data_IF_707216861986
#
_entry.id   IF_707216861986
#
_cell.length_a   1.000
_cell.length_b   1.000
_cell.length_c   1.000
_cell.angle_alpha   90.00
_cell.angle_beta   90.00
_cell.angle_gamma   90.00
#
_symmetry.space_group_name_H-M   'P 1'
#
loop_
_entity.id
_entity.type
_entity.pdbx_description
1 polymer ?
#
# COMPACT_ATOMS: atom_id res chain seq x y z
N UNK A 1 17.64 55.99 -57.38
CA UNK A 1 16.35 55.86 -57.14
C UNK A 1 16.30 53.94 -56.73
N UNK A 2 16.80 53.63 -55.82
CA UNK A 2 16.39 52.40 -55.46
C UNK A 2 16.27 52.18 -54.06
N UNK A 3 15.37 51.68 -53.61
CA UNK A 3 15.06 50.89 -52.42
C UNK A 3 13.91 49.65 -52.36
N UNK A 4 13.94 48.82 -51.95
CA UNK A 4 13.48 47.29 -52.05
C UNK A 4 12.01 47.22 -51.73
N UNK A 5 11.71 46.09 -52.34
CA UNK A 5 10.18 45.54 -51.54
C UNK A 5 10.88 44.06 -50.18
N UNK A 6 10.16 44.74 -49.41
CA UNK A 6 10.17 44.24 -48.32
C UNK A 6 8.70 43.08 -48.52
N UNK A 7 9.10 41.83 -48.72
CA UNK A 7 8.60 40.56 -48.57
C UNK A 7 8.26 40.01 -47.08
N UNK A 8 7.14 40.36 -46.30
CA UNK A 8 7.01 39.70 -45.06
C UNK A 8 6.74 38.68 -45.23
N UNK A 9 7.79 37.51 -44.31
CA UNK A 9 7.48 36.19 -44.22
C UNK A 9 6.95 36.12 -42.71
N UNK A 10 5.46 35.91 -42.78
CA UNK A 10 4.93 34.98 -41.22
C UNK A 10 4.67 33.79 -40.88
N UNK A 11 6.10 33.66 -40.06
CA UNK A 11 6.21 32.66 -38.92
C UNK A 11 5.04 31.93 -38.61
N UNK A 12 4.29 31.06 -38.51
CA UNK A 12 3.45 30.35 -37.64
C UNK A 12 4.38 29.55 -36.77
N UNK A 13 4.15 29.95 -35.67
CA UNK A 13 4.18 28.86 -34.53
C UNK A 13 3.25 28.01 -34.21
N UNK A 14 3.40 26.88 -34.63
CA UNK A 14 2.60 25.79 -34.07
C UNK A 14 3.31 25.30 -32.45
N UNK A 15 2.08 25.81 -31.31
CA UNK A 15 2.09 25.07 -29.94
C UNK A 15 1.89 24.02 -30.44
N UNK A 16 2.89 23.26 -30.09
CA UNK A 16 2.38 21.82 -29.72
C UNK A 16 2.18 21.87 -28.34
N UNK A 17 0.81 22.05 -27.37
CA UNK A 17 0.48 22.03 -26.29
C UNK A 17 0.63 20.00 -26.09
N UNK A 18 1.18 19.30 -25.84
CA UNK A 18 1.55 18.17 -25.00
C UNK A 18 0.45 17.80 -24.25
N UNK A 19 -0.94 17.20 -24.25
CA UNK A 19 -1.24 16.52 -23.00
C UNK A 19 -0.93 16.01 -21.99
N UNK A 20 -0.25 16.85 -20.87
CA UNK A 20 0.90 15.55 -20.17
C UNK A 20 -0.51 15.32 -19.19
N UNK A 21 -0.89 13.96 -19.69
CA UNK A 21 -1.77 13.25 -18.60
C UNK A 21 -1.38 13.20 -17.26
N UNK A 22 -2.02 14.00 -16.01
CA UNK A 22 -1.96 14.10 -15.17
C UNK A 22 -2.64 13.10 -14.60
N UNK A 23 -1.63 11.61 -14.85
CA UNK A 23 -2.34 10.04 -14.05
C UNK A 23 -2.54 11.08 -12.25
N UNK A 24 -3.78 10.66 -11.99
CA UNK A 24 -4.55 10.95 -10.75
C UNK A 24 -3.88 10.16 -10.23
N UNK A 25 -2.81 9.62 -9.76
CA UNK A 25 -2.01 8.59 -9.18
C UNK A 25 -2.98 7.78 -7.76
N UNK A 26 -4.37 7.67 -7.83
CA UNK A 26 -4.78 6.82 -7.12
C UNK A 26 -5.05 5.10 -6.66
N UNK A 27 -4.64 4.77 -5.70
CA UNK A 27 -4.87 3.65 -5.51
C UNK A 27 -5.92 2.56 -5.77
N UNK A 28 -6.10 2.09 -6.40
CA UNK A 28 -6.66 0.59 -7.10
C UNK A 28 -6.44 -0.35 -6.33
N UNK A 29 -6.90 -0.57 -5.06
CA UNK A 29 -6.69 -2.05 -4.79
C UNK A 29 -6.60 -3.22 -4.91
N UNK A 30 -7.99 -3.04 -6.31
CA UNK A 30 -8.45 -4.91 -6.98
C UNK A 30 -7.60 -5.12 -8.08
N UNK A 31 -6.83 -4.15 -8.52
CA UNK A 31 -5.88 -4.15 -9.91
C UNK A 31 -4.30 -3.42 -9.39
N UNK A 32 -3.54 -3.52 -8.18
CA UNK A 32 -2.27 -3.52 -8.38
C UNK A 32 -1.13 -4.39 -9.15
N UNK A 33 -0.50 -3.36 -10.05
CA UNK A 33 0.23 -4.10 -11.09
C UNK A 33 1.64 -3.82 -11.35
N UNK A 34 2.63 -4.43 -10.64
CA UNK A 34 3.80 -3.80 -10.68
C UNK A 34 4.97 -4.78 -11.34
N UNK A 35 5.84 -4.14 -12.25
CA UNK A 35 6.65 -5.02 -12.98
C UNK A 35 6.18 -6.60 -13.93
N UNK A 36 4.49 -6.45 -14.50
CA UNK A 36 3.80 -7.54 -15.34
C UNK A 36 3.53 -8.22 -14.12
N UNK A 37 3.22 -8.11 -13.00
CA UNK A 37 2.76 -8.73 -11.82
C UNK A 37 1.74 -8.09 -11.43
N UNK A 38 -0.04 -8.92 -10.74
CA UNK A 38 -1.16 -8.28 -10.79
C UNK A 38 -1.22 -8.89 -9.30
N UNK A 39 -1.54 -7.88 -8.29
CA UNK A 39 -2.40 -8.31 -6.96
C UNK A 39 -3.54 -7.74 -6.81
N UNK A 40 -4.26 -8.38 -6.51
CA UNK A 40 -5.72 -8.23 -5.63
C UNK A 40 -5.64 -7.48 -4.14
N UNK A 41 -5.59 -6.45 -3.54
CA UNK A 41 -5.73 -6.75 -2.58
C UNK A 41 -6.99 -5.54 -1.87
N UNK A 42 -7.96 -5.90 -2.65
CA UNK A 42 -9.11 -5.30 -2.62
C UNK A 42 -10.19 -5.68 -1.41
N UNK A 43 -9.35 -7.34 -0.86
CA UNK A 43 -9.69 -7.94 0.36
C UNK A 43 -9.87 -7.52 2.00
N UNK A 44 -8.60 -6.23 1.02
CA UNK A 44 -7.85 -5.56 2.32
C UNK A 44 -8.63 -4.15 2.63
N UNK A 45 -9.83 -3.79 1.75
CA UNK A 45 -10.34 -2.53 1.96
C UNK A 45 -11.00 -2.64 2.76
N UNK A 46 -10.67 -1.82 4.05
CA UNK A 46 -11.33 -1.65 5.29
C UNK A 46 -10.29 -1.10 5.98
N UNK A 47 -10.73 -0.17 7.11
CA UNK A 47 -10.47 1.12 8.43
C UNK A 47 -9.68 0.21 9.55
N UNK A 48 -8.25 0.03 9.25
CA UNK A 48 -7.49 -0.82 10.80
C UNK A 48 -7.08 0.46 11.60
N UNK A 49 -7.15 0.15 12.48
CA UNK A 49 -6.38 0.81 13.77
C UNK A 49 -5.78 0.26 14.63
N UNK A 50 -4.51 0.60 14.82
CA UNK A 50 -3.44 0.27 15.67
C UNK A 50 -3.02 1.22 17.19
N UNK A 51 -2.35 0.93 18.32
CA UNK A 51 -1.93 1.93 18.83
C UNK A 51 -1.09 1.43 19.60
N UNK A 52 -0.30 2.68 19.98
CA UNK A 52 0.96 2.65 20.57
C UNK A 52 0.95 3.55 22.09
N UNK A 53 1.70 3.21 22.82
CA UNK A 53 1.60 3.69 24.43
C UNK A 53 2.78 4.05 24.92
N UNK A 54 3.33 5.17 25.17
CA UNK A 54 4.65 6.02 25.65
C UNK A 54 3.97 6.46 27.14
N UNK A 55 4.55 5.95 27.97
CA UNK A 55 5.07 6.37 29.50
C UNK A 55 5.37 7.58 29.73
N UNK A 56 5.22 8.44 30.13
CA UNK A 56 6.18 9.68 30.56
C UNK A 56 5.40 10.43 32.01
N UNK A 57 5.98 9.73 33.18
CA UNK A 57 4.96 10.04 34.21
C UNK A 57 4.95 11.28 34.65
N UNK A 58 3.57 12.31 34.64
CA UNK A 58 2.81 11.42 35.53
C UNK A 58 1.83 11.34 34.20
N UNK A 59 2.17 11.75 32.54
CA UNK A 59 1.28 11.21 31.05
C UNK A 59 1.72 10.02 31.04
N UNK A 60 0.78 9.72 29.87
CA UNK A 60 0.72 8.29 29.22
C UNK A 60 -0.20 9.07 28.19
N UNK A 61 0.49 8.74 27.03
CA UNK A 61 0.66 8.92 25.66
C UNK A 61 0.15 7.51 25.14
N UNK A 62 -1.06 8.08 24.82
CA UNK A 62 -1.77 6.69 23.18
C UNK A 62 -2.13 7.07 22.04
N UNK A 63 -0.79 7.15 20.95
CA UNK A 63 -1.07 6.55 19.71
C UNK A 63 -2.08 6.35 19.46
N UNK A 64 -2.97 6.27 18.60
CA UNK A 64 -3.95 5.43 17.76
C UNK A 64 -3.23 6.00 16.33
N UNK A 65 -3.27 4.63 15.49
CA UNK A 65 -2.77 5.09 13.68
C UNK A 65 -4.15 4.43 13.33
N UNK A 66 -4.92 5.53 12.08
CA UNK A 66 -6.18 4.85 11.58
C UNK A 66 -5.15 4.72 10.20
N UNK A 67 -5.56 3.67 9.34
CA UNK A 67 -5.18 3.04 8.08
C UNK A 67 -6.42 2.73 7.35
N UNK A 68 -5.97 3.11 6.42
CA UNK A 68 -7.35 2.51 5.04
C UNK A 68 -6.54 2.84 3.66
N UNK A 69 -5.56 2.12 3.46
CA UNK A 69 -4.78 2.69 1.82
C UNK A 69 -5.50 2.60 0.93
N UNK A 70 -6.74 2.19 0.38
CA UNK A 70 -7.48 1.04 -0.50
C UNK A 70 -8.37 3.11 -0.59
N UNK A 71 -8.68 3.85 0.75
CA UNK A 71 -10.30 4.55 0.80
C UNK A 71 -9.64 5.08 1.64
N UNK A 72 -10.58 6.91 1.76
CA UNK A 72 -10.22 7.88 2.94
C UNK A 72 -10.55 7.07 3.89
N UNK A 73 -9.70 7.65 4.95
CA UNK A 73 -10.53 7.41 6.12
C UNK A 73 -12.00 8.19 6.54
N UNK A 74 -12.52 7.30 7.17
CA UNK A 74 -13.97 8.06 7.84
C UNK A 74 -13.76 8.68 8.46
N UNK A 75 -14.47 10.15 8.61
CA UNK A 75 -14.47 10.68 9.90
C UNK A 75 -15.16 10.41 11.32
N UNK A 76 -15.00 10.36 12.27
CA UNK A 76 -15.49 9.98 13.49
C UNK A 76 -16.98 11.37 13.86
N UNK A 77 -17.59 10.75 14.33
CA UNK A 77 -19.01 11.59 14.74
C UNK A 77 -18.91 11.78 16.05
N UNK A 78 -18.28 11.81 16.78
CA UNK A 78 -18.28 11.84 18.37
C UNK A 78 -16.40 13.03 18.64
N UNK A 79 -15.91 13.36 17.06
CA UNK A 79 -14.81 13.87 17.81
C UNK A 79 -15.09 15.10 17.07
N UNK A 80 -14.51 16.42 17.38
CA UNK A 80 -14.42 17.55 17.12
C UNK A 80 -13.91 17.31 15.45
N UNK A 81 -14.14 18.31 14.39
CA UNK A 81 -13.73 18.01 12.82
C UNK A 81 -12.76 18.67 12.76
N UNK A 82 -12.09 19.53 13.95
CA UNK A 82 -10.58 19.91 13.65
C UNK A 82 -9.72 18.80 14.32
N UNK A 83 -10.06 18.18 15.34
CA UNK A 83 -8.94 17.23 16.43
C UNK A 83 -8.90 15.80 15.11
N UNK A 84 -10.53 15.84 14.28
CA UNK A 84 -10.24 14.78 13.52
C UNK A 84 -9.22 14.69 12.54
N UNK A 85 -9.28 13.35 11.94
CA UNK A 85 -8.21 13.34 10.63
C UNK A 85 -8.99 14.14 9.71
N UNK A 86 -7.54 15.19 8.98
CA UNK A 86 -8.81 15.95 7.91
C UNK A 86 -9.12 15.08 6.62
N UNK A 87 -10.04 15.60 6.22
CA UNK A 87 -10.73 15.09 4.88
C UNK A 87 -9.31 14.32 3.61
N UNK A 88 -9.58 13.68 3.13
CA UNK A 88 -8.71 12.92 2.65
C UNK A 88 -7.59 11.88 2.96
N UNK A 89 -7.35 12.04 4.32
CA UNK A 89 -6.22 11.16 5.06
C UNK A 89 -6.62 9.77 4.60
N UNK A 90 -5.71 9.06 4.24
CA UNK A 90 -5.63 7.56 4.32
C UNK A 90 -4.61 6.88 5.55
N UNK A 91 -3.93 7.74 5.85
CA UNK A 91 -3.13 7.22 6.98
C UNK A 91 -3.14 8.57 8.18
N UNK A 92 -3.22 8.51 9.40
CA UNK A 92 -3.23 9.70 10.21
C UNK A 92 -3.03 8.85 11.78
N UNK A 93 -2.35 9.86 12.29
CA UNK A 93 -2.55 9.33 13.94
C UNK A 93 -2.86 10.01 14.64
N UNK A 94 -3.38 10.15 15.83
CA UNK A 94 -4.17 10.33 17.31
C UNK A 94 -3.22 10.35 18.16
N UNK A 95 -2.60 11.57 18.95
CA UNK A 95 -2.13 11.46 20.15
C UNK A 95 -3.47 11.33 21.61
N UNK A 96 -3.68 10.58 22.39
CA UNK A 96 -4.64 11.23 23.26
C UNK A 96 -3.59 11.36 24.76
N UNK A 97 -3.19 12.25 25.16
CA UNK A 97 -2.32 12.68 26.52
C UNK A 97 -3.66 12.55 27.60
N UNK A 98 -2.85 11.36 28.51
CA UNK A 98 -4.05 11.35 30.12
C UNK A 98 -2.73 11.07 30.61
N UNK A 99 -3.56 11.99 31.61
CA UNK A 99 -3.16 12.53 33.21
C UNK A 99 -3.21 11.52 33.95
N UNK A 100 -2.41 10.37 35.00
CA UNK A 100 -2.16 9.53 35.60
C UNK A 100 -3.08 9.72 37.20
N UNK A 101 -2.38 10.90 37.39
CA UNK A 101 -2.72 11.93 38.84
C UNK A 101 -4.05 12.54 39.15
N UNK A 102 -4.73 13.21 37.60
CA UNK A 102 -6.05 14.07 37.71
C UNK A 102 -6.90 13.14 37.17
N UNK A 103 -6.72 12.32 36.25
CA UNK A 103 -7.31 11.06 35.36
C UNK A 103 -8.13 12.29 34.22
N UNK A 104 -7.74 12.99 33.80
CA UNK A 104 -7.80 14.13 32.95
C UNK A 104 -7.20 13.76 31.25
N UNK A 105 -7.75 13.33 30.54
CA UNK A 105 -7.39 13.18 29.14
C UNK A 105 -7.85 13.93 27.75
N UNK A 106 -7.09 14.51 26.81
CA UNK A 106 -7.37 15.49 26.43
C UNK A 106 -6.11 15.15 24.78
N UNK A 107 -7.08 15.56 23.47
CA UNK A 107 -5.97 15.23 22.74
C UNK A 107 -5.13 16.14 22.26
N UNK A 108 -3.88 15.15 22.52
CA UNK A 108 -2.48 15.94 22.34
C UNK A 108 -2.27 16.96 20.99
N UNK A 109 -2.43 15.73 19.76
CA UNK A 109 -1.99 15.59 18.78
C UNK A 109 -2.77 15.31 17.48
N UNK A 110 -2.88 15.61 16.34
CA UNK A 110 -3.33 14.89 15.17
C UNK A 110 -2.41 15.27 14.36
N UNK A 111 -1.61 14.44 13.38
CA UNK A 111 -1.11 13.90 12.42
C UNK A 111 -1.55 13.33 11.28
N UNK A 112 -1.53 14.04 10.37
CA UNK A 112 -2.02 13.73 9.07
C UNK A 112 -0.46 12.94 8.06
N UNK A 113 -0.45 11.59 8.40
CA UNK A 113 0.61 11.13 7.81
C UNK A 113 1.11 10.66 6.25
N UNK A 114 -0.22 10.24 5.30
CA UNK A 114 -0.48 10.31 4.45
C UNK A 114 -1.98 10.40 3.51
N UNK A 115 -2.14 10.81 2.59
CA UNK A 115 -3.55 11.03 2.14
C UNK A 115 -3.29 12.39 0.89
N UNK A 116 -4.48 12.25 0.49
CA UNK A 116 -5.25 13.42 -0.52
C UNK A 116 -4.76 14.51 0.07
N UNK A 117 -3.88 15.46 0.25
CA UNK A 117 -4.16 17.00 0.92
C UNK A 117 -4.07 18.21 -0.03
N UNK A 118 -4.00 17.99 -1.56
CA UNK A 118 -3.56 19.00 -2.50
C UNK A 118 -4.18 20.35 -2.56
N UNK A 119 -5.51 20.23 -1.94
CA UNK A 119 -6.95 21.02 -1.57
C UNK A 119 -6.28 21.81 -0.24
N UNK A 120 -5.49 21.24 0.85
CA UNK A 120 -5.65 21.44 2.16
C UNK A 120 -3.84 22.14 2.51
N UNK A 121 -3.33 21.90 4.05
CA UNK A 121 -2.34 22.11 4.03
C UNK A 121 -0.85 20.68 4.07
N UNK A 122 -1.10 19.93 3.01
CA UNK A 122 -0.46 19.08 2.36
C UNK A 122 -0.10 18.60 0.91
N UNK A 123 0.30 17.89 0.42
CA UNK A 123 0.85 17.52 -0.97
C UNK A 123 -0.35 16.22 -1.25
N UNK A 124 0.15 15.72 -2.65
CA UNK A 124 -0.54 14.78 -3.09
C UNK A 124 -0.52 13.51 -2.49
N UNK A 125 -1.11 12.54 -2.63
CA UNK A 125 -1.20 10.94 -1.79
C UNK A 125 0.73 10.49 -2.81
N UNK A 126 0.54 10.72 -4.04
CA UNK A 126 1.76 10.25 -4.79
C UNK A 126 2.22 8.32 -4.27
N UNK A 127 1.41 7.46 -4.38
CA UNK A 127 1.44 6.64 -4.11
C UNK A 127 2.67 5.78 -4.53
N UNK A 128 3.54 4.93 -4.43
CA UNK A 128 4.68 4.24 -5.05
C UNK A 128 4.93 2.78 -4.55
N UNK A 129 4.33 1.79 -5.62
CA UNK A 129 4.31 0.66 -5.61
C UNK A 129 5.53 -0.26 -5.85
N UNK A 130 6.20 -0.85 -5.37
CA UNK A 130 7.36 -1.87 -5.20
C UNK A 130 7.25 -2.90 -5.29
N UNK A 131 8.22 -3.57 -6.17
CA UNK A 131 8.21 -5.80 -5.43
C UNK A 131 9.27 -5.87 -4.58
N UNK A 132 9.08 -6.47 -3.44
CA UNK A 132 10.33 -6.74 -2.56
C UNK A 132 11.20 -7.82 -2.91
N UNK A 133 10.74 -8.49 -3.59
CA UNK A 133 11.89 -9.55 -4.32
C UNK A 133 12.92 -9.08 -5.58
N UNK A 134 12.70 -8.15 -5.67
CA UNK A 134 13.19 -7.04 -6.83
C UNK A 134 13.73 -6.03 -6.60
N UNK A 135 13.76 -5.71 -5.31
CA UNK A 135 14.01 -4.25 -4.10
C UNK A 135 15.68 -4.61 -4.04
N UNK A 136 16.07 -3.43 -4.43
CA UNK A 136 17.78 -3.90 -4.30
C UNK A 136 18.16 -3.83 -2.83
N UNK A 137 17.22 -3.50 -2.06
CA UNK A 137 17.52 -3.88 -0.70
C UNK A 137 17.74 -4.76 0.25
N UNK A 138 18.64 -5.05 0.76
CA UNK A 138 19.50 -6.50 1.44
C UNK A 138 18.53 -6.90 2.71
N UNK A 139 17.61 -6.13 2.95
CA UNK A 139 16.53 -6.43 3.83
C UNK A 139 15.22 -7.10 3.38
N UNK A 140 15.01 -6.63 2.10
CA UNK A 140 13.87 -7.65 1.21
C UNK A 140 14.59 -9.10 0.33
N UNK A 141 15.86 -9.24 0.26
CA UNK A 141 15.95 -10.63 0.13
C UNK A 141 15.43 -11.70 0.54
N UNK A 142 14.79 -12.87 -0.61
CA UNK A 142 14.01 -13.37 -0.25
C UNK A 142 12.45 -13.72 0.60
N UNK A 143 11.96 -12.07 0.37
CA UNK A 143 10.70 -11.42 0.76
C UNK A 143 10.15 -11.68 -0.31
N UNK A 144 8.70 -12.40 -0.16
CA UNK A 144 7.67 -12.32 -0.99
C UNK A 144 6.20 -11.32 -1.00
N UNK A 145 6.44 -10.23 -1.29
CA UNK A 145 5.34 -9.08 -1.44
C UNK A 145 5.79 -8.08 -1.92
N UNK A 146 4.56 -6.74 -1.77
CA UNK A 146 4.64 -5.52 -1.95
C UNK A 146 4.97 -4.29 -0.86
N UNK A 147 5.86 -3.79 -1.71
CA UNK A 147 6.04 -2.23 -0.50
C UNK A 147 5.04 -1.10 -1.11
N UNK A 148 4.10 -0.44 -0.17
CA UNK A 148 3.60 0.45 -0.79
C UNK A 148 3.75 1.73 -0.21
N UNK A 149 4.56 2.45 -0.80
CA UNK A 149 4.82 4.31 0.04
C UNK A 149 4.18 5.39 -0.25
N UNK A 150 3.21 5.81 0.93
CA UNK A 150 2.34 7.15 0.94
C UNK A 150 2.82 8.00 1.03
N UNK A 151 2.60 9.32 0.37
CA UNK A 151 2.96 10.44 0.90
C UNK A 151 1.79 11.84 1.31
N UNK A 152 2.02 12.76 0.83
CA UNK A 152 1.01 13.80 1.30
C UNK A 152 0.97 14.55 2.75
N UNK A 153 1.34 14.03 3.58
CA UNK A 153 0.63 14.68 4.92
C UNK A 153 2.21 15.30 5.69
N UNK A 154 1.72 16.51 6.40
CA UNK A 154 2.69 17.57 6.38
C UNK A 154 2.40 18.06 7.78
N UNK A 155 2.86 18.04 8.63
CA UNK A 155 2.34 18.23 10.09
C UNK A 155 3.50 19.42 10.47
N UNK A 156 2.70 20.25 12.01
CA UNK A 156 3.47 21.86 11.93
C UNK A 156 3.63 21.70 13.04
N UNK A 157 4.85 21.32 13.42
CA UNK A 157 5.79 21.49 14.39
C UNK A 157 5.99 22.57 15.46
N UNK A 158 5.50 23.25 16.55
CA UNK A 158 5.14 24.47 17.46
C UNK A 158 6.84 24.35 18.56
N UNK A 159 8.04 24.68 18.23
CA UNK A 159 8.83 24.54 19.17
C UNK A 159 9.00 25.86 19.56
N UNK A 160 8.45 26.68 20.84
CA UNK A 160 8.82 28.09 20.96
C UNK A 160 7.96 29.42 20.48
N UNK A 161 8.53 29.71 19.70
CA UNK A 161 8.51 31.12 18.84
C UNK A 161 8.34 30.56 17.16
N UNK A 162 9.02 29.23 17.15
CA UNK A 162 9.49 28.76 15.65
C UNK A 162 8.31 27.72 15.38
N UNK A 163 7.51 27.62 14.23
CA UNK A 163 7.03 26.78 13.64
C UNK A 163 7.79 26.49 12.28
N UNK A 164 8.11 24.51 12.32
CA UNK A 164 8.71 24.38 11.09
C UNK A 164 7.33 23.07 10.66
N UNK A 165 7.44 23.18 9.63
CA UNK A 165 6.95 21.77 8.24
C UNK A 165 7.41 20.64 8.42
N UNK A 166 6.77 19.65 8.52
CA UNK A 166 7.48 18.34 8.84
C UNK A 166 6.87 17.74 7.63
N UNK A 167 7.55 17.37 6.35
CA UNK A 167 6.52 16.57 5.97
C UNK A 167 6.51 14.70 6.24
N UNK A 168 5.29 14.20 5.65
CA UNK A 168 5.31 12.90 6.27
C UNK A 168 4.84 11.81 5.29
N UNK A 169 5.11 10.20 5.41
CA UNK A 169 4.51 9.57 4.75
C UNK A 169 4.60 8.18 5.70
N UNK A 170 3.96 7.39 5.13
CA UNK A 170 3.49 6.01 5.26
C UNK A 170 4.51 5.08 4.58
N UNK A 171 4.85 4.30 4.67
CA UNK A 171 5.53 2.87 4.13
C UNK A 171 4.66 1.47 5.12
N UNK A 172 4.09 0.67 3.66
CA UNK A 172 3.18 -0.14 4.34
C UNK A 172 3.95 -1.10 3.53
N UNK A 173 4.82 -2.75 4.16
CA UNK A 173 5.34 -3.94 3.31
C UNK A 173 4.14 -4.99 3.23
N UNK A 174 3.58 -4.97 2.37
CA UNK A 174 2.87 -6.62 2.54
C UNK A 174 3.77 -7.65 2.18
N UNK A 175 3.66 -8.51 3.01
CA UNK A 175 4.46 -9.87 3.35
C UNK A 175 3.38 -11.27 2.94
N UNK A 176 3.84 -11.76 1.85
CA UNK A 176 2.88 -12.87 1.34
C UNK A 176 3.37 -14.01 2.56
N UNK A 177 1.91 -14.07 2.98
CA UNK A 177 2.06 -15.22 4.63
C UNK A 177 0.78 -16.10 3.85
N UNK A 178 1.30 -17.39 3.63
CA UNK A 178 0.21 -18.59 3.19
C UNK A 178 0.01 -18.90 4.42
N UNK A 179 -1.78 -19.46 4.14
CA UNK A 179 -2.27 -20.37 5.23
C UNK A 179 -1.37 -21.56 5.62
N UNK A 180 -1.58 -22.70 6.63
CA UNK A 180 -0.73 -24.03 6.57
C UNK A 180 -1.96 -25.15 5.21
N UNK A 181 -2.93 -24.22 5.46
CA UNK A 181 -3.46 -25.32 3.86
C UNK A 181 -2.81 -24.99 2.49
N UNK A 182 -2.43 -23.66 2.34
CA UNK A 182 -2.30 -23.11 0.78
C UNK A 182 -0.87 -23.51 1.20
N UNK A 183 0.28 -23.52 1.90
CA UNK A 183 1.51 -24.00 2.33
C UNK A 183 1.58 -25.35 1.81
N UNK A 184 0.69 -26.42 2.38
CA UNK A 184 0.04 -28.01 1.64
C UNK A 184 0.17 -28.06 0.43
N UNK A 185 -1.15 -27.11 -0.02
CA UNK A 185 -1.64 -27.37 -1.77
C UNK A 185 -0.29 -26.85 -2.36
N UNK A 186 0.44 -25.50 -2.21
CA UNK A 186 1.39 -25.69 -2.81
C UNK A 186 2.68 -26.27 -3.15
N UNK A 187 2.77 -26.90 -1.72
CA UNK A 187 3.97 -28.22 -1.61
C UNK A 187 3.52 -29.16 -2.27
N UNK A 188 2.07 -29.26 -2.62
CA UNK A 188 1.35 -30.32 -3.27
C UNK A 188 1.44 -30.36 -5.16
N UNK A 189 1.41 -29.39 -5.45
CA UNK A 189 1.07 -29.07 -6.45
C UNK A 189 2.70 -28.89 -7.46
N UNK A 190 3.62 -28.23 -6.33
CA UNK A 190 5.39 -29.07 -6.73
C UNK A 190 5.72 -29.57 -7.07
N UNK A 191 5.40 -30.75 -6.04
CA UNK A 191 5.84 -32.09 -6.16
C UNK A 191 5.28 -32.88 -7.42
N UNK A 192 3.73 -32.60 -7.52
CA UNK A 192 3.25 -33.12 -9.32
C UNK A 192 3.72 -32.48 -10.39
N UNK A 193 4.37 -31.50 -10.48
CA UNK A 193 5.00 -30.78 -11.72
C UNK A 193 6.66 -31.70 -11.55
N UNK A 194 7.34 -31.69 -10.77
CA UNK A 194 8.22 -32.32 -10.61
C UNK A 194 8.27 -33.43 -10.94
N UNK A 195 7.02 -34.67 -10.50
CA UNK A 195 6.58 -35.72 -11.13
C UNK A 195 6.88 -35.62 -12.32
N UNK A 196 5.85 -34.81 -13.07
CA UNK A 196 5.85 -34.57 -14.84
C UNK A 196 6.86 -34.27 -15.45
N UNK A 197 8.10 -34.06 -14.91
CA UNK A 197 9.12 -33.70 -15.06
C UNK A 197 10.39 -33.97 -15.31
N UNK A 198 10.08 -35.59 -14.54
CA UNK A 198 11.29 -36.40 -14.24
C UNK A 198 9.79 -38.06 -14.54
N UNK A 199 8.81 -37.76 -14.84
CA UNK A 199 8.68 -38.92 -15.98
C UNK A 199 8.44 -38.96 -17.14
N UNK A 200 9.94 -38.59 -17.58
CA UNK A 200 10.32 -39.87 -18.88
C UNK A 200 10.72 -41.37 -18.60
N UNK A 201 10.86 -41.31 -17.68
CA UNK A 201 11.08 -42.85 -16.99
C UNK A 201 10.67 -43.45 -15.88
N UNK A 202 10.00 -44.43 -15.51
CA UNK A 202 9.84 -45.27 -14.79
C UNK A 202 8.93 -45.61 -13.44
N UNK A 203 8.06 -46.22 -12.89
CA UNK A 203 7.34 -46.97 -11.79
C UNK A 203 7.76 -46.96 -10.48
N UNK A 204 6.49 -47.06 -9.52
CA UNK A 204 6.76 -47.40 -7.90
C UNK A 204 6.17 -46.66 -7.17
N UNK A 205 5.42 -46.84 -6.13
CA UNK A 205 5.18 -46.19 -5.13
C UNK A 205 5.73 -46.43 -3.65
N UNK A 206 5.20 -45.52 -2.76
CA UNK A 206 5.25 -46.22 -1.06
C UNK A 206 4.43 -45.10 -0.65
N UNK A 207 3.75 -45.33 0.51
CA UNK A 207 3.14 -44.44 0.92
C UNK A 207 3.81 -43.94 2.01
N UNK A 208 3.13 -42.52 2.98
CA UNK A 208 3.79 -42.46 4.30
C UNK A 208 2.96 -41.25 4.88
N UNK A 209 2.59 -41.65 6.19
CA UNK A 209 1.57 -40.79 7.10
C UNK A 209 2.29 -39.70 7.45
N UNK A 210 0.85 -38.89 7.44
CA UNK A 210 1.00 -37.16 7.73
C UNK A 210 0.80 -37.18 9.26
N UNK A 211 1.73 -36.68 10.19
CA UNK A 211 1.02 -36.76 11.87
C UNK A 211 0.66 -35.17 11.99
N UNK A 212 -0.22 -35.60 12.69
CA UNK A 212 -1.96 -34.04 12.83
C UNK A 212 -0.60 -32.91 13.93
N UNK A 213 -0.33 -31.78 14.10
CA UNK A 213 0.04 -30.78 15.25
C UNK A 213 -1.03 -29.42 14.91
N UNK A 214 -1.44 -29.54 15.37
CA UNK A 214 -2.85 -28.37 15.66
C UNK A 214 -2.01 -27.65 16.64
N UNK A 215 -1.48 -26.56 16.21
CA UNK A 215 -0.91 -24.76 16.40
C UNK A 215 -1.90 -24.26 16.60
N UNK A 216 -3.10 -23.66 17.42
CA UNK A 216 -4.74 -23.02 17.29
C UNK A 216 -3.64 -21.76 17.64
N UNK A 217 -4.41 -20.66 16.39
CA UNK A 217 -3.69 -19.47 16.06
C UNK A 217 -5.00 -19.03 15.55
N UNK A 218 -5.52 -17.59 16.17
CA UNK A 218 -6.14 -16.72 16.60
C UNK A 218 -6.16 -16.04 15.11
N UNK A 219 -6.80 -16.90 14.28
CA UNK A 219 -7.18 -16.09 12.76
C UNK A 219 -8.50 -15.25 13.26
N UNK A 220 -8.39 -13.75 13.27
CA UNK A 220 -8.88 -12.57 12.86
C UNK A 220 -9.12 -13.07 11.42
N UNK A 221 -10.40 -13.36 11.31
CA UNK A 221 -10.74 -13.92 9.76
C UNK A 221 -11.20 -12.19 8.88
N UNK A 222 -9.91 -11.28 8.80
CA UNK A 222 -10.21 -10.22 8.13
C UNK A 222 -8.65 -10.29 7.30
N UNK A 223 -8.42 -11.27 6.72
CA UNK A 223 -6.96 -10.78 5.97
C UNK A 223 -5.89 -10.78 6.58
N UNK A 224 -5.41 -10.76 7.37
CA UNK A 224 -4.23 -11.10 7.68
C UNK A 224 -3.66 -10.44 9.39
N UNK A 225 -2.16 -10.31 9.33
CA UNK A 225 -1.67 -9.74 10.67
C UNK A 225 -1.24 -7.98 9.99
N UNK A 226 -1.81 -7.09 10.84
CA UNK A 226 -1.29 -5.31 10.51
C UNK A 226 -0.45 -5.95 11.76
N UNK A 227 0.95 -4.98 11.97
CA UNK A 227 2.01 -4.39 12.70
C UNK A 227 2.90 -3.23 12.85
N UNK A 228 2.40 -3.13 14.00
CA UNK A 228 3.16 -1.46 13.84
C UNK A 228 4.64 -1.89 14.00
N UNK A 229 5.73 -0.74 13.20
CA UNK A 229 7.34 -1.24 12.98
C UNK A 229 7.80 0.01 13.71
N UNK A 230 7.84 1.28 13.26
CA UNK A 230 8.47 2.35 13.45
C UNK A 230 7.45 3.73 13.43
N UNK A 231 7.52 4.41 14.17
CA UNK A 231 7.18 5.88 13.70
C UNK A 231 8.61 7.15 14.26
N UNK A 232 9.32 7.49 12.75
CA UNK A 232 10.51 8.14 13.33
C UNK A 232 10.88 9.34 12.14
N UNK A 233 11.94 10.30 12.77
CA UNK A 233 11.75 11.42 12.33
C UNK A 233 13.45 11.50 12.14
N UNK A 234 12.89 11.17 9.95
CA UNK A 234 14.55 10.89 9.02
C UNK A 234 14.29 12.28 9.17
N UNK A 235 15.45 12.23 7.70
CA UNK A 235 15.99 14.00 7.21
C UNK A 235 14.96 14.90 6.99
N UNK A 236 14.24 14.11 5.59
CA UNK A 236 13.23 14.96 4.66
C UNK A 236 11.41 14.90 5.23
N UNK A 237 11.25 13.20 5.65
CA UNK A 237 10.06 12.81 6.15
C UNK A 237 10.38 12.43 7.82
N UNK A 238 9.14 13.06 8.44
CA UNK A 238 8.57 11.98 9.61
C UNK A 238 8.13 10.40 8.76
N UNK A 239 8.36 8.85 8.90
CA UNK A 239 8.18 8.15 8.34
C UNK A 239 7.41 7.10 9.34
N UNK A 240 5.90 6.47 8.83
CA UNK A 240 5.59 5.68 9.87
C UNK A 240 6.12 4.03 8.79
N UNK A 241 6.13 2.97 9.74
CA UNK A 241 6.43 2.12 8.79
C UNK A 241 5.49 0.50 9.75
N UNK A 242 5.14 0.05 8.79
CA UNK A 242 3.78 -0.96 9.10
C UNK A 242 4.10 -2.23 8.25
N UNK A 243 4.25 -3.32 9.07
CA UNK A 243 4.36 -4.48 8.36
C UNK A 243 2.67 -5.47 8.20
N UNK A 244 2.53 -5.20 7.10
CA UNK A 244 1.29 -6.35 6.92
C UNK A 244 1.35 -7.84 5.94
N UNK A 245 1.01 -8.92 7.24
CA UNK A 245 1.09 -10.32 6.59
C UNK A 245 -0.01 -10.60 6.05
N UNK A 246 -0.40 -11.28 4.98
CA UNK A 246 -1.58 -11.23 3.93
C UNK A 246 -0.95 -12.12 2.62
N UNK A 247 -2.32 -13.29 2.37
CA UNK A 247 -1.64 -13.86 1.17
C UNK A 247 -2.30 -13.30 0.33
N UNK A 248 -2.77 -11.83 0.01
CA UNK A 248 -2.63 -11.48 -1.10
C UNK A 248 -1.78 -10.69 -1.38
N UNK A 249 -0.74 -10.67 -0.84
CA UNK A 249 0.94 -10.44 -1.58
C UNK A 249 1.28 -11.07 -2.02
N UNK A 250 0.81 -12.35 -2.22
CA UNK A 250 1.40 -13.43 -2.56
C UNK A 250 1.56 -13.49 -4.18
N UNK A 251 2.69 -13.59 -5.36
CA UNK A 251 2.55 -13.57 -6.62
C UNK A 251 1.56 -14.41 -7.31
N UNK A 252 0.95 -15.59 -6.77
CA UNK A 252 0.54 -16.71 -7.17
C UNK A 252 -0.81 -16.60 -6.85
N UNK A 253 -1.40 -15.57 -5.99
CA UNK A 253 -2.56 -15.62 -5.28
C UNK A 253 -3.89 -16.10 -6.38
N UNK A 254 -4.58 -16.74 -6.13
CA UNK A 254 -5.73 -17.54 -6.89
C UNK A 254 -6.67 -15.96 -7.45
N UNK A 255 -6.87 -14.82 -6.64
CA UNK A 255 -7.73 -13.75 -6.57
C UNK A 255 -6.65 -12.81 -8.02
N UNK A 256 -5.59 -13.20 -8.44
CA UNK A 256 -4.53 -12.50 -9.25
C UNK A 256 -4.92 -13.19 -10.83
N UNK A 257 -5.49 -13.78 -10.90
CA UNK A 257 -5.45 -15.27 -11.92
C UNK A 257 -7.04 -15.21 -12.40
N UNK A 258 -8.04 -14.37 -11.97
CA UNK A 258 -9.37 -14.45 -12.23
C UNK A 258 -9.36 -12.99 -13.16
N UNK A 259 -8.21 -12.06 -13.09
CA UNK A 259 -8.23 -10.94 -14.21
C UNK A 259 -7.29 -11.21 -15.57
N UNK A 260 -7.13 -12.22 -15.91
CA UNK A 260 -5.76 -12.68 -16.68
C UNK A 260 -6.85 -13.46 -17.36
N UNK A 261 -7.62 -14.20 -17.42
CA UNK A 261 -8.30 -15.20 -18.21
C UNK A 261 -9.13 -14.80 -18.98
N UNK A 262 -9.09 -13.03 -19.84
CA UNK A 262 -10.05 -12.78 -20.91
C UNK A 262 -9.55 -13.29 -22.24
N UNK A 263 -10.18 -14.35 -22.40
CA UNK A 263 -10.26 -15.75 -23.39
C UNK A 263 -8.90 -14.71 -24.92
N UNK A 264 -8.00 -15.71 -25.45
CA UNK A 264 -7.65 -15.50 -26.82
C UNK A 264 -8.82 -15.75 -27.78
N UNK A 265 -9.81 -14.64 -27.94
CA UNK A 265 -10.36 -14.65 -29.32
C UNK A 265 -9.80 -14.31 -30.56
N UNK A 266 -8.66 -14.88 -30.95
CA UNK A 266 -8.05 -15.07 -32.45
C UNK A 266 -7.78 -16.71 -32.71
N UNK A 267 -9.40 -16.71 -33.40
CA UNK A 267 -9.50 -17.39 -34.96
C UNK A 267 -10.63 -17.48 -35.54
N UNK A 268 -10.33 -17.05 -36.92
CA UNK A 268 -11.20 -17.07 -38.06
C UNK A 268 -12.54 -16.63 -38.23
N UNK A 269 -12.03 -15.19 -38.65
CA UNK A 269 -12.87 -14.18 -39.79
C UNK A 269 -12.89 -15.28 -40.96
N UNK A 270 -13.81 -16.10 -41.14
CA UNK A 270 -13.71 -16.71 -42.65
C UNK A 270 -13.97 -15.17 -43.44
N UNK A 271 -13.61 -15.27 -44.47
CA UNK A 271 -13.59 -14.78 -45.71
C UNK A 271 -15.23 -15.45 -46.04
N UNK A 272 -15.88 -14.92 -45.92
CA UNK A 272 -17.27 -14.71 -47.05
C UNK A 272 -17.56 -13.90 -48.06
N UNK A 273 -16.55 -14.07 -49.01
CA UNK A 273 -17.19 -13.34 -50.53
C UNK A 273 -18.06 -14.27 -51.00
N UNK A 274 -19.61 -13.57 -51.18
CA UNK A 274 -20.82 -14.36 -51.51
C UNK A 274 -21.52 -12.85 -51.52
#
# INVERSE_FOLDING_TARGET
MRSSNAYRITASAALCFAPWLANAYTINCDNVVVQKKEFNLGALDNQYSLYTIDQHPPTVDNTTFAINFCRPLNKREDINAKEDCPGGSRVCAITNETNTVDHTSLIRETIPIAGEYSHTQGGSLDPKWTRLKTSSATADKGREGLRLEMHGGMYKETHGSKTRKKKQKAIIEFICERTPDEKRRKRDELLRIKDKDENEDQDDGDDDEVGDDSGERIDDGHGGTLTFISFEDEEEFTTLRLEWKTKYACEDSKDSRESSKSGHWGWFTWFIIM
#
